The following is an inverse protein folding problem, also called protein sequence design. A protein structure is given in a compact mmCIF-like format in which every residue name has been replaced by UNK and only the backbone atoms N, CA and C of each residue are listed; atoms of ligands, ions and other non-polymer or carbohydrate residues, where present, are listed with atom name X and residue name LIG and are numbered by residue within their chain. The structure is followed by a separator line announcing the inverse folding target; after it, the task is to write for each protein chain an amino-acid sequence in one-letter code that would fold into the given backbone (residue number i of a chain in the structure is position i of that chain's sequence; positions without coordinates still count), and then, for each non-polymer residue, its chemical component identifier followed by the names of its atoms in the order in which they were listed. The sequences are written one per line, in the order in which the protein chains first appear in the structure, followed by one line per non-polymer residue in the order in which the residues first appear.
data_IF_432566672649
#
_entry.id   IF_432566672649
#
_cell.length_a   1.000
_cell.length_b   1.000
_cell.length_c   1.000
_cell.angle_alpha   90.00
_cell.angle_beta   90.00
_cell.angle_gamma   90.00
#
_symmetry.space_group_name_H-M   'P 1'
#
loop_
_entity.id
_entity.type
_entity.pdbx_description
1 polymer ?
#
# COMPACT_ATOMS: atom_id res chain seq x y z
N UNK A 1 -7.66 -34.17 -8.73
CA UNK A 1 -7.20 -33.05 -8.68
C UNK A 1 -7.07 -31.88 -9.43
N UNK A 2 -7.03 -31.07 -9.44
CA UNK A 2 -7.59 -29.94 -10.41
C UNK A 2 -6.04 -29.22 -10.62
N UNK A 3 -5.10 -29.23 -11.37
CA UNK A 3 -4.00 -28.57 -11.65
C UNK A 3 -4.27 -27.14 -11.28
N UNK A 4 -4.06 -26.67 -9.82
CA UNK A 4 -4.33 -25.07 -9.31
C UNK A 4 -3.72 -24.66 -10.53
N UNK A 5 -3.98 -23.30 -11.12
CA UNK A 5 -3.46 -22.44 -11.65
C UNK A 5 -3.68 -20.85 -11.35
N UNK A 6 -2.76 -20.10 -11.31
CA UNK A 6 -2.46 -18.23 -10.54
C UNK A 6 -2.77 -17.41 -11.89
N UNK A 7 -3.66 -16.45 -11.52
CA UNK A 7 -3.92 -15.51 -12.96
C UNK A 7 -2.83 -14.58 -12.52
N UNK A 8 -1.99 -13.74 -13.84
CA UNK A 8 -0.74 -12.97 -13.84
C UNK A 8 -0.62 -12.19 -15.06
N UNK A 9 -1.08 -10.75 -14.33
CA UNK A 9 -0.72 -9.84 -15.30
C UNK A 9 0.39 -9.10 -15.48
N UNK A 10 0.51 -9.32 -16.82
CA UNK A 10 1.61 -8.33 -17.28
C UNK A 10 1.82 -6.59 -16.90
N UNK A 11 2.53 -6.16 -16.66
CA UNK A 11 2.39 -4.55 -15.66
C UNK A 11 3.16 -3.89 -17.17
N UNK A 12 3.77 -4.57 -17.96
CA UNK A 12 3.80 -3.49 -19.51
C UNK A 12 2.87 -3.43 -20.04
N UNK A 13 2.19 -4.77 -20.81
CA UNK A 13 1.00 -4.44 -21.93
C UNK A 13 -0.32 -5.00 -21.16
N UNK A 14 -0.63 -5.12 -20.04
CA UNK A 14 -1.75 -5.91 -19.05
C UNK A 14 -2.30 -7.13 -19.56
N UNK A 15 -1.73 -8.01 -20.39
CA UNK A 15 -1.57 -9.20 -20.81
C UNK A 15 -1.77 -10.02 -19.76
N UNK A 16 -3.11 -10.62 -19.47
CA UNK A 16 -3.33 -11.52 -18.19
C UNK A 16 -3.07 -13.05 -18.65
N UNK A 17 -2.26 -14.03 -18.25
CA UNK A 17 -2.12 -15.63 -18.00
C UNK A 17 -1.87 -16.54 -17.42
N UNK A 18 -2.45 -17.75 -16.96
CA UNK A 18 -2.35 -18.32 -15.89
C UNK A 18 -0.80 -19.45 -15.98
N UNK A 19 -0.16 -19.05 -14.47
CA UNK A 19 0.93 -19.96 -14.26
C UNK A 19 0.83 -21.19 -13.91
N UNK A 20 1.33 -22.47 -13.45
CA UNK A 20 1.54 -22.78 -12.50
C UNK A 20 1.59 -22.70 -11.46
N UNK A 21 1.32 -22.75 -9.89
CA UNK A 21 1.76 -22.19 -8.80
C UNK A 21 2.85 -22.09 -8.21
N UNK A 22 4.17 -23.02 -8.02
CA UNK A 22 5.06 -22.86 -7.95
C UNK A 22 6.21 -22.47 -8.72
N UNK A 23 5.60 -21.28 -10.15
CA UNK A 23 6.24 -20.59 -10.83
C UNK A 23 6.77 -18.95 -10.00
N UNK A 24 7.81 -19.24 -9.50
CA UNK A 24 8.38 -17.78 -8.57
C UNK A 24 9.79 -17.72 -9.46
N UNK A 25 9.96 -15.81 -9.22
CA UNK A 25 10.75 -15.64 -9.75
C UNK A 25 10.74 -14.31 -11.10
N UNK A 26 11.31 -14.74 -12.09
CA UNK A 26 11.67 -13.68 -13.29
C UNK A 26 10.85 -15.01 -14.38
N UNK A 27 9.88 -14.12 -15.43
CA UNK A 27 9.46 -15.09 -16.48
C UNK A 27 9.14 -13.45 -17.39
N UNK A 28 9.40 -14.24 -18.39
CA UNK A 28 9.36 -13.29 -19.81
C UNK A 28 7.88 -13.16 -19.91
N UNK A 29 7.11 -12.36 -20.59
CA UNK A 29 5.67 -11.90 -20.58
C UNK A 29 5.27 -12.58 -22.07
N UNK A 30 4.83 -13.49 -22.29
CA UNK A 30 4.33 -14.17 -23.89
C UNK A 30 3.96 -13.13 -24.72
N UNK A 31 3.57 -11.86 -24.77
CA UNK A 31 3.11 -11.28 -25.14
C UNK A 31 3.93 -9.67 -25.66
N UNK A 32 4.54 -9.40 -24.46
CA UNK A 32 5.64 -8.04 -24.98
C UNK A 32 7.05 -8.68 -24.44
N UNK A 33 7.97 -9.58 -24.56
CA UNK A 33 8.98 -10.21 -24.30
C UNK A 33 9.85 -9.51 -22.59
N UNK A 34 8.77 -8.73 -22.13
CA UNK A 34 9.34 -7.72 -21.05
C UNK A 34 9.42 -8.81 -19.96
N UNK A 35 10.70 -8.66 -19.26
CA UNK A 35 10.78 -9.57 -17.98
C UNK A 35 10.09 -9.24 -17.16
N UNK A 36 9.09 -9.76 -15.98
CA UNK A 36 8.47 -9.90 -15.13
C UNK A 36 8.64 -10.47 -14.05
N UNK A 37 8.58 -9.49 -13.11
CA UNK A 37 8.76 -10.78 -11.84
C UNK A 37 7.81 -11.19 -11.07
N UNK A 38 7.47 -12.62 -10.99
CA UNK A 38 6.70 -13.49 -10.39
C UNK A 38 6.77 -13.46 -8.79
N UNK A 39 6.37 -13.23 -7.95
CA UNK A 39 6.05 -13.41 -6.40
C UNK A 39 5.64 -14.54 -5.92
N UNK A 40 6.81 -15.23 -5.11
CA UNK A 40 6.37 -16.35 -4.05
C UNK A 40 5.44 -15.92 -3.61
N UNK A 41 4.22 -16.83 -3.29
CA UNK A 41 3.22 -16.92 -2.72
C UNK A 41 3.14 -16.47 -1.19
N UNK A 42 2.29 -15.64 -0.61
CA UNK A 42 2.23 -15.17 0.33
C UNK A 42 1.81 -16.37 1.40
N UNK A 43 2.38 -16.72 2.39
CA UNK A 43 1.63 -17.34 3.20
C UNK A 43 0.75 -16.64 3.92
N UNK A 44 -0.31 -17.69 4.30
CA UNK A 44 -1.65 -16.85 5.68
C UNK A 44 -1.67 -17.07 6.65
N UNK A 45 -2.53 -15.99 7.33
CA UNK A 45 -2.46 -16.15 9.37
C UNK A 45 -3.69 -17.32 9.02
N UNK A 46 -2.82 -18.00 10.29
CA UNK A 46 -3.69 -19.44 10.77
C UNK A 46 -5.27 -19.22 10.69
N UNK A 47 -6.04 -18.27 10.81
CA UNK A 47 -6.94 -17.75 11.32
C UNK A 47 -7.60 -17.25 10.54
N UNK A 48 -7.24 -16.85 8.80
CA UNK A 48 -7.39 -15.81 7.82
C UNK A 48 -8.73 -15.79 7.20
N UNK A 49 -9.50 -16.82 7.62
CA UNK A 49 -10.99 -17.14 7.31
C UNK A 49 -11.77 -16.01 8.04
N UNK A 50 -11.17 -16.16 9.28
CA UNK A 50 -11.98 -14.84 10.06
C UNK A 50 -11.67 -13.44 9.69
N UNK A 51 -10.28 -13.03 9.45
CA UNK A 51 -9.72 -11.52 8.75
C UNK A 51 -10.68 -11.72 7.28
N UNK A 52 -11.06 -12.50 6.58
CA UNK A 52 -11.92 -12.84 5.22
C UNK A 52 -12.98 -12.00 5.57
N UNK A 53 -13.85 -12.77 6.59
CA UNK A 53 -15.37 -12.35 7.30
C UNK A 53 -15.57 -11.23 7.58
N UNK A 54 -14.58 -10.49 8.27
CA UNK A 54 -14.20 -9.22 8.72
C UNK A 54 -13.90 -8.29 7.90
N UNK A 55 -13.21 -8.45 6.46
CA UNK A 55 -13.29 -7.67 5.68
C UNK A 55 -14.53 -7.73 4.73
N UNK A 56 -15.00 -8.81 4.82
CA UNK A 56 -16.61 -9.15 3.92
C UNK A 56 -17.65 -8.04 5.02
N UNK A 57 -17.29 -8.30 6.42
CA UNK A 57 -18.38 -7.39 7.39
C UNK A 57 -18.00 -6.12 7.28
N UNK A 58 -17.06 -5.42 7.45
CA UNK A 58 -16.57 -3.75 7.47
C UNK A 58 -16.62 -3.54 6.14
N UNK A 59 -16.69 -4.07 5.03
CA UNK A 59 -16.95 -3.88 3.68
C UNK A 59 -15.70 -3.36 2.93
N UNK A 60 -14.57 -3.52 3.62
CA UNK A 60 -13.00 -2.96 3.16
C UNK A 60 -12.95 -3.80 1.58
N UNK A 61 -13.09 -2.83 0.63
CA UNK A 61 -13.03 -3.09 -1.12
C UNK A 61 -11.98 -2.87 -1.36
N UNK A 62 -10.98 -2.01 -0.74
CA UNK A 62 -9.77 -0.69 -1.43
C UNK A 62 -8.94 -0.90 -0.28
N UNK A 63 -7.44 -0.79 -0.25
CA UNK A 63 -6.50 -0.20 0.32
C UNK A 63 -5.84 0.67 0.45
N UNK A 64 -5.26 1.72 0.74
CA UNK A 64 -4.80 2.99 -0.49
C UNK A 64 -3.39 3.31 0.20
N UNK A 65 -2.04 3.48 -0.74
CA UNK A 65 -0.82 3.92 -0.90
C UNK A 65 -0.92 5.00 -1.87
N UNK A 66 -0.63 6.43 -1.39
CA UNK A 66 0.13 7.50 -2.36
C UNK A 66 1.87 7.42 -2.70
N UNK A 67 1.55 8.20 -3.43
CA UNK A 67 2.84 8.02 -4.46
C UNK A 67 2.96 8.98 -5.01
N UNK A 68 4.20 9.90 -5.79
CA UNK A 68 4.25 10.37 -6.74
C UNK A 68 3.83 9.75 -8.02
N UNK A 69 4.16 10.69 -9.22
CA UNK A 69 3.55 9.76 -10.67
C UNK A 69 4.88 9.40 -11.21
N UNK A 70 5.96 10.04 -10.62
CA UNK A 70 7.37 9.58 -11.31
C UNK A 70 7.86 8.48 -10.26
N UNK A 71 7.12 7.58 -9.63
CA UNK A 71 7.50 6.66 -8.94
C UNK A 71 6.81 4.90 -9.83
N UNK A 72 6.06 5.58 -10.66
CA UNK A 72 4.70 4.46 -11.10
C UNK A 72 5.35 3.56 -12.27
N UNK A 73 6.29 4.14 -12.65
CA UNK A 73 7.48 3.75 -13.97
C UNK A 73 8.38 2.68 -13.04
N UNK A 74 8.86 2.96 -11.81
CA UNK A 74 9.49 2.07 -11.42
C UNK A 74 9.10 1.10 -10.46
N UNK A 75 7.40 1.31 -10.07
CA UNK A 75 6.78 0.25 -9.60
C UNK A 75 6.69 -0.69 -10.36
N UNK A 76 6.02 -0.33 -11.77
CA UNK A 76 5.41 -1.25 -12.90
C UNK A 76 6.61 -2.21 -13.34
N UNK A 77 8.12 -1.40 -13.33
CA UNK A 77 8.82 -2.40 -13.75
C UNK A 77 9.40 -3.26 -12.83
N UNK A 78 9.50 -2.92 -11.37
CA UNK A 78 9.56 -3.59 -10.26
C UNK A 78 8.79 -5.00 -10.02
N UNK A 79 7.69 -4.83 -11.09
CA UNK A 79 6.56 -6.45 -10.62
C UNK A 79 5.33 -5.89 -9.05
N UNK A 80 5.87 -4.58 -8.63
CA UNK A 80 4.71 -4.20 -7.78
C UNK A 80 5.45 -3.31 -6.60
N UNK A 81 5.05 -2.86 -5.62
CA UNK A 81 5.26 -2.13 -4.69
C UNK A 81 6.41 -2.48 -3.70
N UNK A 82 7.51 -2.01 -3.18
CA UNK A 82 8.48 -2.42 -2.26
C UNK A 82 8.24 -1.38 -0.96
N UNK A 83 8.87 -2.16 -0.04
CA UNK A 83 8.92 -1.03 1.55
C UNK A 83 10.71 -0.24 0.87
N UNK A 84 10.37 1.08 1.23
CA UNK A 84 11.30 1.95 0.93
C UNK A 84 12.74 1.16 1.20
N UNK A 85 12.76 0.50 2.67
CA UNK A 85 14.15 0.01 3.21
C UNK A 85 15.00 -0.95 2.14
N UNK A 86 13.35 -2.27 1.67
CA UNK A 86 13.88 -2.90 0.44
C UNK A 86 14.60 -2.25 -0.63
N UNK A 87 13.93 -1.31 -0.86
CA UNK A 87 14.64 -0.46 -2.37
C UNK A 87 15.87 -0.05 -2.38
N UNK A 88 16.23 0.68 -0.70
CA UNK A 88 17.62 1.27 -0.42
C UNK A 88 18.92 0.07 -0.40
N UNK A 89 18.18 -0.87 0.31
CA UNK A 89 19.11 -2.04 0.36
C UNK A 89 19.19 -2.38 -0.70
N UNK A 90 18.66 -2.91 -1.68
CA UNK A 90 18.92 -3.46 -3.34
C UNK A 90 19.29 -2.06 -4.34
N UNK A 91 19.39 -0.91 -4.15
CA UNK A 91 20.20 0.24 -4.82
C UNK A 91 18.62 0.43 -5.91
N UNK A 92 17.17 0.07 -5.48
CA UNK A 92 16.17 0.45 -6.11
C UNK A 92 15.98 1.70 -6.17
N UNK A 93 16.08 2.44 -6.80
CA UNK A 93 15.78 4.60 -6.69
C UNK A 93 14.17 4.71 -6.81
N UNK A 94 13.87 5.33 -5.56
CA UNK A 94 12.36 6.00 -5.45
C UNK A 94 12.82 7.71 -5.85
N UNK A 95 12.59 8.03 -6.92
CA UNK A 95 12.36 9.22 -7.49
C UNK A 95 12.02 10.51 -6.64
N UNK A 96 10.97 10.18 -5.97
CA UNK A 96 10.07 11.32 -5.23
C UNK A 96 9.39 10.18 -4.15
N UNK A 97 10.21 10.16 -2.91
CA UNK A 97 9.54 9.53 -1.70
C UNK A 97 8.55 9.66 -1.36
N UNK A 98 7.46 9.09 -1.12
CA UNK A 98 6.35 9.37 0.35
C UNK A 98 6.53 9.59 1.74
N UNK A 99 7.70 9.57 2.24
CA UNK A 99 8.33 9.74 3.45
C UNK A 99 9.53 9.97 3.40
N UNK A 100 10.09 11.03 4.36
CA UNK A 100 11.33 12.19 4.70
C UNK A 100 12.09 11.41 5.54
N UNK A 101 13.14 11.73 5.95
CA UNK A 101 14.53 11.14 6.65
C UNK A 101 13.43 10.94 8.03
N UNK A 102 13.12 12.01 9.09
CA UNK A 102 12.39 12.04 9.80
C UNK A 102 11.46 10.45 10.19
N UNK A 103 10.62 10.36 9.28
CA UNK A 103 9.63 9.44 9.18
C UNK A 103 10.47 7.85 9.05
N UNK A 104 11.48 7.71 8.07
CA UNK A 104 12.28 6.57 8.21
C UNK A 104 12.89 6.58 9.50
N UNK A 105 13.29 7.24 9.92
CA UNK A 105 14.38 7.20 11.50
C UNK A 105 13.49 6.93 12.29
N UNK A 106 12.01 7.40 12.49
CA UNK A 106 11.04 7.06 13.31
C UNK A 106 10.18 5.25 13.12
N UNK A 107 10.79 4.73 11.32
CA UNK A 107 10.70 3.49 11.29
C UNK A 107 11.59 2.42 11.66
N UNK A 108 12.81 3.05 12.02
CA UNK A 108 13.53 2.48 12.33
C UNK A 108 13.64 2.38 13.73
N UNK A 109 13.11 2.94 14.91
CA UNK A 109 12.75 2.98 15.86
C UNK A 109 11.73 1.88 16.20
N UNK A 110 10.96 1.51 15.33
CA UNK A 110 9.57 1.13 15.80
C UNK A 110 9.82 -0.50 14.78
N UNK A 111 11.17 -0.84 14.44
CA UNK A 111 11.40 -2.11 13.82
C UNK A 111 10.63 -2.09 12.77
N UNK A 112 9.77 -0.86 11.95
CA UNK A 112 8.85 -1.09 10.54
C UNK A 112 9.63 -0.56 9.33
N UNK A 113 10.64 -0.39 9.20
CA UNK A 113 11.47 -0.14 7.97
C UNK A 113 11.35 -0.87 6.91
N UNK A 114 11.02 -1.91 7.19
CA UNK A 114 10.41 -3.25 5.67
C UNK A 114 8.93 -3.63 5.35
N UNK A 115 8.29 -2.55 5.58
CA UNK A 115 7.03 -2.38 5.74
C UNK A 115 6.54 -1.24 4.47
N UNK A 116 5.61 -1.91 3.12
CA UNK A 116 4.84 -1.04 2.32
C UNK A 116 3.65 -0.65 3.11
N UNK A 117 3.60 0.53 3.76
CA UNK A 117 2.39 1.09 4.11
C UNK A 117 0.81 1.60 3.24
N UNK A 118 -0.30 0.97 3.92
CA UNK A 118 -1.36 1.25 3.35
C UNK A 118 -2.63 1.61 3.87
N UNK A 119 -2.97 2.64 3.97
CA UNK A 119 -4.43 3.32 4.59
C UNK A 119 -6.02 2.79 4.49
N UNK A 120 -6.83 2.55 4.91
CA UNK A 120 -7.92 2.50 4.93
C UNK A 120 -8.89 3.54 3.81
N UNK A 121 -8.55 5.09 3.76
CA UNK A 121 -9.33 5.80 2.79
C UNK A 121 -7.80 6.35 1.79
N UNK A 122 -8.23 6.84 0.64
CA UNK A 122 -7.58 7.32 -0.19
C UNK A 122 -7.21 8.60 0.19
N UNK A 123 -7.92 9.82 1.29
CA UNK A 123 -7.74 10.46 1.45
C UNK A 123 -6.41 11.11 2.73
N UNK A 124 -5.57 10.23 2.20
CA UNK A 124 -4.10 10.44 3.13
C UNK A 124 -3.51 11.30 3.98
N UNK A 125 -3.55 11.32 5.20
CA UNK A 125 -2.99 12.93 6.10
C UNK A 125 -1.37 13.48 5.11
N UNK A 126 -0.69 12.45 5.24
CA UNK A 126 0.63 12.29 4.89
C UNK A 126 0.67 12.44 3.71
N UNK A 127 -0.24 12.33 3.07
CA UNK A 127 -0.34 13.06 1.00
C UNK A 127 -0.13 14.22 1.57
N UNK A 128 -0.94 15.05 2.11
CA UNK A 128 -0.73 16.49 2.33
C UNK A 128 0.41 17.19 2.69
N UNK A 129 1.17 16.86 4.14
CA UNK A 129 2.54 17.06 4.44
C UNK A 129 3.35 16.54 3.78
N UNK A 130 3.16 15.68 2.35
CA UNK A 130 4.22 15.06 1.88
C UNK A 130 4.54 16.05 0.61
N UNK A 131 3.01 16.88 -0.23
CA UNK A 131 2.70 17.58 -0.58
C UNK A 131 3.46 19.41 -0.34
N UNK A 132 2.83 19.72 0.60
CA UNK A 132 3.70 20.52 1.26
C UNK A 132 5.30 20.91 1.58
N UNK A 133 5.54 19.64 2.06
CA UNK A 133 6.45 20.19 1.84
C UNK A 133 7.64 19.90 0.87
N UNK A 134 6.81 20.15 -0.34
CA UNK A 134 7.18 19.57 -2.06
C UNK A 134 8.13 17.93 -2.54
N UNK A 135 7.71 17.04 -1.03
CA UNK A 135 8.15 15.74 -1.57
C UNK A 135 7.66 14.46 -2.82
N UNK A 136 6.87 15.44 -2.58
CA UNK A 136 5.49 15.32 -3.84
C UNK A 136 5.09 16.42 -4.42
N UNK A 137 5.35 15.98 -6.28
CA UNK A 137 4.65 16.85 -6.79
C UNK A 137 3.52 16.41 -7.32
N UNK A 138 3.11 15.44 -8.10
CA UNK A 138 1.86 14.80 -8.72
C UNK A 138 1.63 13.79 -7.96
N UNK A 139 0.15 13.64 -7.12
CA UNK A 139 0.25 12.82 -5.95
C UNK A 139 -0.50 11.67 -7.20
N UNK A 140 -0.35 10.16 -6.60
CA UNK A 140 -1.35 9.20 -7.13
C UNK A 140 -1.45 8.59 -6.38
N UNK A 141 -3.05 7.87 -6.55
CA UNK A 141 -3.37 6.83 -5.06
C UNK A 141 -3.52 5.18 -6.12
N UNK A 142 -2.28 4.44 -5.11
CA UNK A 142 -2.23 3.00 -6.00
C UNK A 142 -3.72 2.20 -4.94
N UNK A 143 -4.45 1.57 -5.61
CA UNK A 143 -5.64 0.59 -4.77
C UNK A 143 -5.08 -0.44 -5.10
N UNK A 144 -5.18 -1.01 -3.60
CA UNK A 144 -4.62 -2.28 -3.42
C UNK A 144 -5.64 -3.42 -2.99
N UNK A 145 -5.96 -4.69 -3.73
CA UNK A 145 -6.61 -5.56 -2.75
C UNK A 145 -6.45 -6.15 -1.31
N UNK A 146 -7.14 -6.03 -0.60
CA UNK A 146 -7.59 -6.14 0.62
C UNK A 146 -7.27 -7.67 1.20
N UNK A 147 -6.80 -8.49 -0.12
CA UNK A 147 -6.66 -9.67 0.36
C UNK A 147 -5.10 -9.77 0.79
N UNK A 148 -4.08 -8.65 1.15
CA UNK A 148 -2.71 -8.49 1.62
C UNK A 148 -3.27 -8.58 3.21
N UNK A 149 -4.27 -7.95 3.52
CA UNK A 149 -4.92 -8.46 5.28
C UNK A 149 -4.53 -9.70 5.55
N UNK A 150 -4.55 -10.47 4.95
CA UNK A 150 -4.76 -12.43 5.66
C UNK A 150 -3.34 -12.85 5.36
N UNK A 151 -2.24 -12.15 4.89
CA UNK A 151 -1.10 -12.58 4.87
C UNK A 151 -0.27 -12.60 6.44
N UNK A 152 0.39 -13.85 6.49
CA UNK A 152 1.11 -14.09 7.83
C UNK A 152 1.63 -12.78 7.93
N UNK A 153 2.59 -12.09 7.87
CA UNK A 153 3.50 -11.15 8.11
C UNK A 153 2.86 -9.82 8.20
N UNK A 154 1.66 -9.50 7.77
CA UNK A 154 1.18 -8.58 7.99
C UNK A 154 1.00 -8.11 9.27
N UNK A 155 0.82 -6.41 9.35
CA UNK A 155 0.39 -5.73 10.75
C UNK A 155 -0.30 -5.01 10.67
N UNK A 156 -1.36 -4.80 11.53
CA UNK A 156 -2.37 -3.50 11.92
C UNK A 156 -2.03 -2.71 12.85
N UNK A 157 -1.86 -1.14 12.51
CA UNK A 157 -1.89 -0.01 13.75
C UNK A 157 -3.18 0.60 14.00
N UNK A 158 -4.03 0.66 14.71
CA UNK A 158 -4.83 1.27 15.01
C UNK A 158 -5.12 2.95 14.78
N UNK A 159 -3.61 3.59 14.54
CA UNK A 159 -3.56 4.78 14.30
C UNK A 159 -2.20 4.66 13.41
N UNK A 160 -1.66 6.31 13.06
CA UNK A 160 -0.08 6.06 12.52
C UNK A 160 0.51 5.35 12.78
N UNK A 161 1.61 4.60 12.24
CA UNK A 161 2.39 3.17 13.23
C UNK A 161 3.42 3.89 13.97
N UNK A 162 3.81 5.26 13.16
CA UNK A 162 4.72 6.01 14.03
C UNK A 162 4.69 6.55 15.39
N UNK A 163 3.01 6.99 15.63
CA UNK A 163 2.87 7.42 16.45
C UNK A 163 3.10 6.66 17.83
N UNK A 164 3.29 7.87 18.85
CA UNK A 164 4.03 7.07 20.64
C UNK A 164 2.77 6.17 20.85
N UNK A 165 1.58 6.41 20.54
CA UNK A 165 0.33 5.72 20.98
C UNK A 165 0.47 4.52 20.28
N UNK A 166 0.52 4.08 19.11
CA UNK A 166 0.33 3.06 18.86
C UNK A 166 0.16 1.79 19.07
N UNK A 167 -0.98 1.19 19.05
CA UNK A 167 -1.19 -0.49 19.19
C UNK A 167 -1.08 -1.18 17.84
N UNK A 168 0.28 -1.54 17.64
CA UNK A 168 0.67 -2.63 16.44
C UNK A 168 0.69 -4.48 16.91
N UNK A 169 0.17 -5.00 15.75
CA UNK A 169 0.23 -6.36 16.27
C UNK A 169 -0.10 -7.25 15.19
N UNK A 170 0.13 -8.53 14.74
CA UNK A 170 -0.25 -9.21 13.50
C UNK A 170 -1.65 -10.28 14.11
N UNK A 171 -2.18 -9.86 14.92
CA UNK A 171 -3.45 -10.94 15.72
C UNK A 171 -4.62 -10.30 14.87
N UNK A 172 -5.58 -11.17 15.41
CA UNK A 172 -7.27 -10.67 14.64
C UNK A 172 -7.74 -9.30 15.92
N UNK A 173 -7.18 -10.04 17.00
CA UNK A 173 -7.77 -8.70 18.32
C UNK A 173 -6.79 -7.04 17.84
N UNK A 174 -5.89 -7.10 17.29
CA UNK A 174 -4.92 -5.45 16.63
C UNK A 174 -5.89 -5.44 15.20
N UNK A 175 -6.11 -6.03 14.58
CA UNK A 175 -6.69 -5.67 13.49
C UNK A 175 -8.27 -5.41 13.95
N UNK A 176 -8.93 -5.47 14.75
CA UNK A 176 -10.29 -5.31 15.44
C UNK A 176 -9.96 -3.72 16.49
N UNK A 177 -8.81 -4.09 17.05
CA UNK A 177 -8.64 -2.48 17.51
C UNK A 177 -8.56 -1.24 16.52
N UNK A 178 -8.75 -1.43 15.33
CA UNK A 178 -8.86 -0.73 14.01
C UNK A 178 -10.61 0.33 14.64
N UNK A 179 -10.35 1.42 14.67
CA UNK A 179 -11.58 1.54 14.06
C UNK A 179 -12.44 1.67 12.92
N UNK A 180 -12.40 1.30 12.45
CA UNK A 180 -12.94 1.50 11.13
C UNK A 180 -14.32 1.93 10.63
N UNK A 181 -15.04 2.36 11.44
CA UNK A 181 -15.73 3.43 11.07
C UNK A 181 -15.49 4.93 11.50
N UNK A 182 -14.61 5.05 11.70
CA UNK A 182 -13.77 6.53 11.20
C UNK A 182 -12.31 6.55 10.21
N UNK A 183 -11.72 4.94 10.15
CA UNK A 183 -10.52 5.11 9.04
C UNK A 183 -10.82 5.18 7.71
N UNK A 184 -12.16 4.93 7.52
CA UNK A 184 -13.14 4.34 6.67
C UNK A 184 -13.63 5.71 5.95
N UNK A 185 -14.10 6.64 6.74
CA UNK A 185 -14.45 7.92 6.62
C UNK A 185 -13.70 8.92 5.60
N UNK A 186 -14.90 9.37 4.66
CA UNK A 186 -14.37 10.48 3.69
C UNK A 186 -13.62 11.14 4.45
N UNK A 187 -14.00 12.10 5.47
CA UNK A 187 -13.58 13.37 6.22
C UNK A 187 -13.79 12.98 7.75
N UNK A 188 -12.44 13.52 8.63
CA UNK A 188 -12.71 13.20 10.26
C UNK A 188 -12.15 14.57 10.72
N UNK A 189 -13.32 14.51 11.97
CA UNK A 189 -12.73 15.99 12.46
C UNK A 189 -11.12 15.67 14.02
N UNK A 190 -10.43 16.82 13.94
CA UNK A 190 -9.34 16.65 14.53
C UNK A 190 -8.98 15.61 15.25
N UNK A 191 -10.62 15.39 16.79
CA UNK A 191 -10.41 14.40 17.80
C UNK A 191 -10.28 13.03 16.85
N UNK A 192 -10.49 13.21 15.98
CA UNK A 192 -10.54 11.50 14.97
C UNK A 192 -9.43 11.11 14.70
N UNK A 193 -8.54 11.94 14.12
CA UNK A 193 -7.55 12.35 13.10
C UNK A 193 -6.39 11.48 13.26
N UNK A 194 -6.27 10.93 14.29
CA UNK A 194 -5.07 9.66 14.73
C UNK A 194 -5.62 8.43 14.51
N UNK A 195 -7.46 7.83 14.76
CA UNK A 195 -7.89 6.76 14.19
C UNK A 195 -8.17 6.69 13.19
N UNK A 196 -8.18 7.90 12.21
CA UNK A 196 -8.43 8.14 10.54
C UNK A 196 -7.09 8.16 10.47
N UNK A 197 -5.86 7.79 11.46
CA UNK A 197 -4.40 7.32 10.08
C UNK A 197 -4.41 6.17 10.69
N UNK A 198 -5.16 5.00 10.90
CA UNK A 198 -5.13 3.66 11.09
C UNK A 198 -4.12 2.84 9.97
N UNK A 199 -3.59 1.99 10.00
CA UNK A 199 -2.75 1.68 8.98
C UNK A 199 -2.50 0.00 8.86
N UNK A 200 -2.43 -0.60 7.96
CA UNK A 200 -1.89 -1.86 7.55
C UNK A 200 -0.89 -1.72 7.00
N UNK A 201 -0.09 -2.63 7.42
CA UNK A 201 1.28 -2.65 7.21
C UNK A 201 1.85 -4.10 6.38
N UNK A 202 2.20 -4.01 5.33
CA UNK A 202 2.32 -5.06 4.57
C UNK A 202 3.91 -5.16 4.03
N UNK A 203 4.39 -6.54 4.39
CA UNK A 203 5.86 -6.72 4.68
C UNK A 203 6.89 -6.83 3.36
N UNK A 204 7.81 -6.36 3.21
CA UNK A 204 8.96 -5.97 1.92
C UNK A 204 8.36 -5.54 0.58
N UNK A 205 6.85 -6.06 0.46
CA UNK A 205 6.27 -6.27 -0.93
C UNK A 205 5.31 -6.63 -1.20
N UNK A 206 4.44 -5.68 -2.39
CA UNK A 206 2.81 -6.00 -2.80
C UNK A 206 3.21 -6.35 -4.12
N UNK A 207 3.26 -7.53 -4.92
CA UNK A 207 2.75 -8.28 -6.27
C UNK A 207 2.14 -7.07 -6.93
N UNK A 208 2.24 -6.70 -7.91
CA UNK A 208 1.74 -6.20 -9.00
C UNK A 208 0.00 -6.55 -9.51
N UNK A 209 0.06 -7.97 -8.60
CA UNK A 209 -1.48 -8.34 -9.55
C UNK A 209 -2.47 -8.06 -8.12
N UNK A 210 -1.94 -7.65 -6.94
CA UNK A 210 -2.94 -7.04 -6.03
C UNK A 210 -3.03 -5.52 -6.15
N UNK A 211 -2.20 -4.75 -7.42
CA UNK A 211 -3.16 -3.40 -7.54
C UNK A 211 -3.88 -3.76 -8.42
N UNK A 212 -5.26 -3.12 -8.19
CA UNK A 212 -6.16 -2.78 -9.16
C UNK A 212 -5.98 -2.19 -9.76
N UNK A 213 -6.00 -0.97 -9.38
CA UNK A 213 -5.44 0.51 -10.12
C UNK A 213 -4.65 1.75 -9.88
N UNK A 214 -4.43 2.25 -10.80
CA UNK A 214 -3.88 3.41 -9.50
C UNK A 214 -4.78 4.84 -10.61
N UNK A 215 -4.03 5.79 -10.02
CA UNK A 215 -5.01 7.45 -10.51
C UNK A 215 -4.57 8.42 -9.58
N UNK A 216 -4.73 9.65 -10.49
CA UNK A 216 -4.20 10.85 -9.96
C UNK A 216 -4.90 11.23 -8.68
N UNK A 217 -4.83 11.93 -7.68
CA UNK A 217 -5.57 12.32 -6.44
C UNK A 217 -6.49 13.23 -6.90
N UNK A 218 -7.94 12.70 -6.84
CA UNK A 218 -8.92 13.61 -6.82
C UNK A 218 -9.00 15.02 -6.62
N UNK A 219 -8.22 15.33 -5.84
CA UNK A 219 -8.14 16.75 -5.35
C UNK A 219 -7.26 17.34 -6.11
N UNK A 220 -6.48 16.84 -7.10
CA UNK A 220 -5.71 17.28 -7.68
C UNK A 220 -5.34 17.78 -9.01
N UNK A 221 -6.33 19.50 -9.50
CA UNK A 221 -5.96 19.22 -10.59
C UNK A 221 -5.48 20.46 -11.36
N UNK A 222 -4.09 19.55 -12.57
CA UNK A 222 -2.86 20.81 -12.72
C UNK A 222 -3.25 21.94 -13.53
N UNK A 223 -4.17 22.64 -12.89
CA UNK A 223 -4.38 23.79 -13.91
C UNK A 223 -4.25 25.04 -12.78
N UNK A 224 -4.83 24.75 -11.17
CA UNK A 224 -4.25 25.80 -10.66
C UNK A 224 -3.18 25.10 -9.05
N UNK A 225 -2.23 25.69 -9.67
CA UNK A 225 -0.74 25.69 -8.45
C UNK A 225 -0.48 26.92 -7.44
N UNK A 226 -2.20 27.35 -7.62
CA UNK A 226 -1.95 28.94 -6.39
C UNK A 226 -3.19 28.35 -5.53
N UNK A 227 -3.72 27.42 -5.55
CA UNK A 227 -5.20 26.91 -4.37
C UNK A 227 -5.24 25.75 -4.38
N UNK A 228 -3.57 25.52 -3.48
CA UNK A 228 -3.34 24.45 -2.61
C UNK A 228 -4.50 25.07 -0.91
N UNK A 229 -5.73 24.57 -1.15
CA UNK A 229 -6.22 25.23 -0.25
C UNK A 229 -5.92 25.32 1.14
N UNK A 230 -5.45 26.37 2.12
CA UNK A 230 -4.43 26.18 3.22
C UNK A 230 -6.13 26.07 4.23
N UNK A 231 -6.94 25.15 3.84
CA UNK A 231 -8.24 24.68 4.51
C UNK A 231 -8.24 23.12 4.02
N UNK A 232 -7.11 22.59 3.43
CA UNK A 232 -7.11 21.20 3.56
C UNK A 232 -7.01 20.40 4.96
N UNK A 233 -8.11 19.49 5.18
CA UNK A 233 -8.76 19.26 7.07
C UNK A 233 -7.42 18.33 7.32
N UNK A 234 -6.79 19.42 8.43
CA UNK A 234 -5.59 19.08 9.29
C UNK A 234 -5.52 17.62 9.75
#
# INVERSE_FOLDING_TARGET
MSEYTKSVKCPYCSTNWTIKPLVHGNLNCTNCDNKIRIPKEPTFKKDWLVFKQKIDDYKISSLFHFTDESNINSISKGGGLFSWKYCEDNNLNIPKPGGGDLSRSLDNRKNLPDYVRLGLNYNLPMLYVALREGRIKNPYIIEIDPMVILWEETLFSDENATANGAIIGSELDDFLNINFDIAMKDKYDENEKKLFQAEILVKTFIPYCFIKTWYCHPSFDNTNTEDIDDDLPF
#
